data_IF_521711302485
#
_entry.id   IF_521711302485
#
_cell.length_a   1.000
_cell.length_b   1.000
_cell.length_c   1.000
_cell.angle_alpha   90.00
_cell.angle_beta   90.00
_cell.angle_gamma   90.00
#
_symmetry.space_group_name_H-M   'P 1'
#
loop_
_entity.id
_entity.type
_entity.pdbx_description
1 polymer ?
#
# COMPACT_ATOMS: atom_id res chain seq x y z
N UNK A 1 -28.74 -3.65 14.41
CA UNK A 1 -29.31 -2.66 14.32
C UNK A 1 -30.42 -2.11 15.60
N UNK A 2 -31.14 -3.17 16.30
CA UNK A 2 -31.56 -2.43 17.26
C UNK A 2 -31.15 -2.65 18.55
N UNK A 3 -30.52 -3.41 18.78
CA UNK A 3 -29.63 -2.80 20.51
C UNK A 3 -28.51 -1.26 20.57
N UNK A 4 -28.25 -1.46 19.18
CA UNK A 4 -27.72 0.40 18.90
C UNK A 4 -29.11 0.37 19.28
N UNK A 5 -30.15 0.57 18.74
CA UNK A 5 -30.95 1.72 19.09
C UNK A 5 -31.89 2.09 20.66
N UNK A 6 -31.77 0.28 20.83
CA UNK A 6 -31.97 0.60 22.51
C UNK A 6 -31.00 0.92 23.57
N UNK A 7 -29.83 1.31 23.02
CA UNK A 7 -28.84 1.75 23.87
C UNK A 7 -28.84 3.32 23.93
N UNK A 8 -29.25 3.70 22.72
CA UNK A 8 -29.26 5.56 21.94
C UNK A 8 -30.35 5.40 23.14
N UNK A 9 -31.95 5.10 22.87
CA UNK A 9 -33.08 5.45 24.02
C UNK A 9 -32.71 5.14 25.20
N UNK A 10 -31.69 4.36 25.74
CA UNK A 10 -31.61 4.15 27.21
C UNK A 10 -30.64 5.34 27.53
N UNK A 11 -29.77 5.61 26.99
CA UNK A 11 -29.00 7.00 27.41
C UNK A 11 -29.66 7.94 26.74
N UNK A 12 -30.47 8.59 25.88
CA UNK A 12 -31.34 9.69 25.74
C UNK A 12 -31.93 9.56 27.30
N UNK A 13 -32.89 8.72 27.46
CA UNK A 13 -33.53 8.93 28.83
C UNK A 13 -32.94 8.79 29.99
N UNK A 14 -31.50 8.53 29.86
CA UNK A 14 -30.55 9.05 31.06
C UNK A 14 -30.15 10.38 30.98
N UNK A 15 -29.90 10.81 30.11
CA UNK A 15 -29.41 12.19 29.80
C UNK A 15 -30.45 13.30 30.31
N UNK A 16 -31.56 12.82 29.90
CA UNK A 16 -33.00 13.76 30.27
C UNK A 16 -33.45 13.56 31.87
N UNK A 17 -33.29 12.26 32.49
CA UNK A 17 -33.59 12.40 33.77
C UNK A 17 -32.69 13.51 34.43
N UNK A 18 -31.33 13.54 34.49
CA UNK A 18 -30.42 13.94 35.17
C UNK A 18 -30.48 15.29 34.91
N UNK A 19 -31.18 15.78 35.69
CA UNK A 19 -31.56 17.31 36.37
C UNK A 19 -30.33 17.85 36.96
N UNK A 20 -28.94 17.07 37.41
CA UNK A 20 -27.75 17.30 37.99
C UNK A 20 -27.03 17.36 36.91
N UNK A 21 -27.14 18.42 36.30
CA UNK A 21 -26.25 19.13 34.93
C UNK A 21 -25.09 18.39 34.37
N UNK A 22 -25.68 16.99 33.87
CA UNK A 22 -24.84 16.59 33.19
C UNK A 22 -23.29 17.23 32.24
N UNK A 23 -22.42 16.53 33.25
CA UNK A 23 -21.02 16.98 32.82
C UNK A 23 -20.75 16.90 31.35
N UNK A 24 -20.22 18.00 30.61
CA UNK A 24 -20.12 18.15 29.63
C UNK A 24 -19.40 16.85 28.91
N UNK A 25 -18.15 16.08 29.46
CA UNK A 25 -17.85 15.39 29.11
C UNK A 25 -19.22 13.69 28.87
N UNK A 26 -20.13 13.73 30.22
CA UNK A 26 -21.08 12.28 29.35
C UNK A 26 -21.79 12.95 28.26
N UNK A 27 -21.95 14.56 27.67
CA UNK A 27 -22.29 14.73 26.34
C UNK A 27 -21.59 14.47 25.44
N UNK A 28 -20.12 14.80 25.61
CA UNK A 28 -18.98 14.17 24.42
C UNK A 28 -18.82 13.12 24.35
N UNK A 29 -19.31 12.24 25.24
CA UNK A 29 -19.00 10.41 25.04
C UNK A 29 -20.27 9.88 24.39
N UNK A 30 -21.87 10.48 24.71
CA UNK A 30 -22.41 10.39 23.87
C UNK A 30 -22.53 10.65 22.82
N UNK A 31 -22.69 11.51 22.20
CA UNK A 31 -21.67 12.53 21.20
C UNK A 31 -20.97 11.29 19.74
N UNK A 32 -19.72 10.75 20.63
CA UNK A 32 -19.20 10.06 20.07
C UNK A 32 -19.68 8.83 19.46
N UNK A 33 -20.36 7.67 20.75
CA UNK A 33 -21.36 7.07 20.53
C UNK A 33 -22.18 6.71 19.69
N UNK A 34 -23.07 7.84 19.67
CA UNK A 34 -23.39 8.39 18.29
C UNK A 34 -22.80 7.86 16.88
N UNK A 35 -21.71 8.79 16.82
CA UNK A 35 -21.45 8.83 15.66
C UNK A 35 -20.49 7.79 15.33
N UNK A 36 -20.02 7.12 15.98
CA UNK A 36 -19.31 5.43 15.94
C UNK A 36 -20.05 4.89 15.21
N UNK A 37 -21.31 4.90 15.90
CA UNK A 37 -22.85 3.58 15.73
C UNK A 37 -23.05 4.14 14.27
N UNK A 38 -23.00 5.03 14.01
CA UNK A 38 -23.59 6.07 12.57
C UNK A 38 -23.05 5.54 11.71
N UNK A 39 -21.33 5.40 11.36
CA UNK A 39 -20.33 4.84 10.87
C UNK A 39 -20.12 3.87 10.63
N UNK A 40 -20.70 2.98 11.69
CA UNK A 40 -21.11 1.49 11.47
C UNK A 40 -21.93 0.83 10.87
N UNK A 41 -23.46 2.20 10.49
CA UNK A 41 -24.51 1.64 9.99
C UNK A 41 -24.17 1.73 9.16
N UNK A 42 -23.38 2.82 8.05
CA UNK A 42 -23.26 3.41 7.21
C UNK A 42 -22.57 2.20 6.17
N UNK A 43 -21.02 1.01 6.88
CA UNK A 43 -20.61 0.41 6.72
C UNK A 43 -21.18 -0.93 6.61
N UNK A 44 -22.66 -1.30 7.23
CA UNK A 44 -23.02 -2.29 7.11
C UNK A 44 -23.74 -2.51 5.49
N UNK A 45 -24.21 -1.62 4.70
CA UNK A 45 -24.98 -2.31 3.59
C UNK A 45 -23.68 -2.96 1.98
N UNK A 46 -22.58 -2.48 2.45
CA UNK A 46 -21.28 -2.92 1.39
C UNK A 46 -21.10 -4.34 1.75
N UNK A 47 -21.81 -5.68 3.54
CA UNK A 47 -21.09 -6.19 3.75
C UNK A 47 -22.70 -7.32 3.74
N UNK A 48 -24.11 -6.81 2.95
CA UNK A 48 -25.06 -7.90 3.03
C UNK A 48 -25.13 -9.43 1.94
N UNK A 49 -24.21 -9.06 1.21
CA UNK A 49 -24.41 -10.30 0.20
C UNK A 49 -22.55 -10.09 -0.74
N UNK A 50 -22.12 -11.20 0.40
CA UNK A 50 -20.51 -11.69 -0.47
C UNK A 50 -21.16 -12.59 -1.47
N UNK A 51 -20.15 -12.24 -2.64
CA UNK A 51 -19.93 -13.36 -3.70
C UNK A 51 -18.98 -13.79 -3.88
N UNK A 52 -18.86 -14.79 -3.83
CA UNK A 52 -17.51 -15.47 -4.44
C UNK A 52 -17.25 -15.99 -5.72
N UNK A 53 -16.38 -15.71 -6.32
CA UNK A 53 -16.08 -16.23 -7.78
C UNK A 53 -15.13 -17.48 -8.17
N UNK A 54 -15.43 -18.53 -9.00
CA UNK A 54 -14.54 -19.43 -9.35
C UNK A 54 -13.82 -18.87 -10.92
N UNK A 55 -13.15 -19.22 -11.14
CA UNK A 55 -12.98 -19.25 -13.26
C UNK A 55 -12.22 -20.64 -13.16
N UNK A 56 -13.02 -20.75 -14.45
CA UNK A 56 -12.84 -22.39 -15.23
C UNK A 56 -12.13 -21.96 -16.06
N UNK A 57 -11.01 -21.96 -16.65
CA UNK A 57 -9.82 -21.80 -17.55
C UNK A 57 -9.82 -22.48 -18.48
N UNK A 58 -9.94 -23.72 -18.48
CA UNK A 58 -10.20 -24.86 -19.01
C UNK A 58 -11.62 -24.97 -20.35
N UNK A 59 -12.51 -24.67 -19.65
CA UNK A 59 -14.15 -24.27 -19.57
C UNK A 59 -13.88 -22.73 -21.04
N UNK A 60 -13.13 -21.84 -20.78
CA UNK A 60 -12.60 -20.49 -21.59
C UNK A 60 -11.78 -20.92 -23.08
N UNK A 61 -11.12 -22.07 -22.96
CA UNK A 61 -9.86 -22.48 -23.77
C UNK A 61 -11.31 -23.49 -24.64
N UNK A 62 -11.89 -23.93 -24.32
CA UNK A 62 -12.44 -24.91 -25.32
C UNK A 62 -13.64 -24.49 -25.85
N UNK A 63 -14.17 -22.90 -25.61
CA UNK A 63 -15.27 -22.05 -26.07
C UNK A 63 -14.48 -21.10 -27.18
N UNK A 64 -13.85 -20.42 -26.49
CA UNK A 64 -12.86 -19.59 -27.25
C UNK A 64 -11.83 -19.61 -28.14
N UNK A 65 -11.06 -20.72 -27.87
CA UNK A 65 -9.75 -20.92 -28.61
C UNK A 65 -8.97 -19.80 -29.20
N UNK A 66 -8.69 -19.76 -30.29
CA UNK A 66 -7.66 -18.94 -30.25
C UNK A 66 -8.30 -17.16 -30.22
N UNK A 67 -10.11 -17.22 -30.58
CA UNK A 67 -10.78 -16.23 -30.59
C UNK A 67 -10.48 -15.33 -29.13
N UNK A 68 -9.56 -15.35 -28.57
CA UNK A 68 -9.66 -14.16 -27.51
C UNK A 68 -8.65 -13.01 -28.20
N UNK A 69 -9.40 -11.60 -26.90
CA UNK A 69 -8.97 -10.23 -27.23
C UNK A 69 -7.69 -9.80 -26.92
N UNK A 70 -7.37 -8.41 -27.42
CA UNK A 70 -6.17 -8.08 -27.59
C UNK A 70 -6.31 -7.92 -25.83
N UNK A 71 -4.74 -7.57 -25.32
CA UNK A 71 -4.95 -7.50 -23.90
C UNK A 71 -3.47 -6.41 -23.92
N UNK A 72 -3.72 -5.27 -23.23
CA UNK A 72 -2.68 -3.95 -23.63
C UNK A 72 -2.49 -3.89 -21.41
N UNK A 73 -1.32 -3.99 -21.31
CA UNK A 73 -0.45 -4.16 -19.82
C UNK A 73 -0.04 -2.59 -19.85
N UNK A 74 -0.33 -2.03 -18.54
CA UNK A 74 0.24 -0.75 -18.42
C UNK A 74 1.03 -1.11 -17.09
N UNK A 75 2.31 -0.49 -17.57
CA UNK A 75 3.43 -0.66 -16.28
C UNK A 75 3.58 0.89 -15.93
N UNK A 76 3.43 1.26 -14.99
CA UNK A 76 4.16 2.76 -14.52
C UNK A 76 5.01 2.91 -13.40
N UNK A 77 5.99 3.37 -14.16
CA UNK A 77 7.26 4.04 -12.68
C UNK A 77 7.22 5.56 -13.16
N UNK A 78 7.93 5.73 -11.60
CA UNK A 78 8.12 7.36 -11.39
C UNK A 78 9.35 7.96 -11.41
N UNK A 79 10.48 7.23 -11.55
CA UNK A 79 11.67 7.92 -11.35
C UNK A 79 12.76 6.08 -11.21
N UNK A 80 14.19 5.89 -11.74
CA UNK A 80 14.45 5.01 -11.36
C UNK A 80 15.19 5.05 -9.81
N UNK A 81 15.65 6.11 -9.62
CA UNK A 81 15.54 6.20 -8.17
C UNK A 81 14.91 6.07 -7.28
N UNK A 82 13.72 6.05 -7.23
CA UNK A 82 12.30 6.37 -6.47
C UNK A 82 11.76 4.71 -6.39
N UNK A 83 12.10 4.25 -7.96
CA UNK A 83 11.55 2.96 -7.96
C UNK A 83 12.86 1.91 -8.81
N UNK A 84 13.56 1.10 -8.02
CA UNK A 84 14.50 0.54 -8.81
C UNK A 84 14.26 -0.38 -10.12
N UNK A 85 14.56 0.22 -11.28
CA UNK A 85 14.89 0.02 -12.24
C UNK A 85 14.78 -1.52 -12.77
N UNK A 86 15.69 -2.05 -11.81
CA UNK A 86 15.17 -3.89 -11.91
C UNK A 86 14.12 -4.38 -11.58
N UNK A 87 13.48 -4.37 -10.36
CA UNK A 87 12.00 -4.66 -9.99
C UNK A 87 11.07 -3.95 -11.23
N UNK A 88 11.74 -2.77 -11.93
CA UNK A 88 10.29 -2.49 -13.06
C UNK A 88 10.94 -3.53 -14.07
N UNK A 89 11.82 -3.89 -14.48
CA UNK A 89 12.17 -4.74 -15.53
C UNK A 89 11.62 -6.14 -15.04
N UNK A 90 11.62 -6.54 -13.95
CA UNK A 90 11.01 -8.22 -13.45
C UNK A 90 9.73 -8.35 -13.69
N UNK A 91 8.78 -6.80 -13.50
CA UNK A 91 7.20 -6.39 -13.58
C UNK A 91 6.79 -6.70 -15.01
N UNK A 92 7.97 -6.00 -15.83
CA UNK A 92 7.87 -6.09 -17.25
C UNK A 92 7.63 -7.43 -17.89
N UNK A 93 8.94 -7.81 -17.56
CA UNK A 93 8.87 -9.27 -18.05
C UNK A 93 8.25 -10.35 -17.69
N UNK A 94 8.14 -10.77 -16.35
CA UNK A 94 6.62 -11.09 -16.01
C UNK A 94 5.43 -11.13 -17.00
N UNK A 95 5.33 -9.93 -17.10
CA UNK A 95 3.87 -9.00 -17.51
C UNK A 95 4.13 -9.70 -19.07
N UNK A 96 5.34 -9.54 -19.83
CA UNK A 96 5.72 -10.23 -21.41
C UNK A 96 5.30 -11.77 -21.73
N UNK A 97 5.69 -12.56 -20.38
CA UNK A 97 5.81 -13.49 -20.24
C UNK A 97 4.14 -14.29 -19.38
N UNK A 98 3.23 -13.68 -19.62
CA UNK A 98 2.19 -14.39 -19.12
C UNK A 98 1.43 -15.04 -20.61
N UNK A 99 0.87 -16.40 -19.70
CA UNK A 99 0.53 -16.93 -20.72
C UNK A 99 -0.49 -16.60 -21.75
N UNK A 100 -0.61 -16.23 -23.09
CA UNK A 100 -1.51 -15.45 -23.57
C UNK A 100 -0.82 -15.80 -25.33
N UNK A 101 -1.52 -15.68 -26.15
CA UNK A 101 -1.05 -14.86 -27.49
C UNK A 101 -0.10 -14.14 -27.57
N UNK A 102 0.94 -14.38 -28.36
CA UNK A 102 1.85 -13.02 -28.28
C UNK A 102 1.76 -11.79 -29.19
N UNK A 103 0.49 -12.35 -30.35
CA UNK A 103 -0.02 -11.48 -31.23
C UNK A 103 -0.93 -10.12 -30.53
N UNK A 104 -1.63 -10.54 -29.24
CA UNK A 104 -2.74 -10.11 -28.88
C UNK A 104 -2.07 -9.23 -27.34
N UNK A 105 -1.14 -9.57 -26.83
CA UNK A 105 -0.31 -8.85 -25.35
C UNK A 105 0.68 -8.17 -26.10
N UNK A 106 0.39 -6.86 -25.30
CA UNK A 106 0.82 -5.45 -25.89
C UNK A 106 1.42 -4.82 -24.08
N UNK A 107 2.75 -4.94 -23.77
CA UNK A 107 3.17 -4.21 -22.96
C UNK A 107 3.38 -3.02 -23.29
N UNK A 108 2.77 -2.03 -22.31
CA UNK A 108 3.07 -0.22 -22.37
C UNK A 108 4.62 -0.33 -20.89
N UNK A 109 5.73 0.23 -21.35
CA UNK A 109 6.11 0.82 -19.59
C UNK A 109 6.00 2.68 -20.39
N UNK A 110 5.12 3.14 -18.83
CA UNK A 110 4.91 4.39 -18.86
C UNK A 110 5.84 5.10 -17.82
N UNK A 111 6.87 6.36 -18.25
CA UNK A 111 8.04 6.14 -17.14
C UNK A 111 6.96 8.12 -17.33
N UNK A 112 7.10 8.42 -15.90
CA UNK A 112 6.91 9.48 -15.30
C UNK A 112 8.41 10.38 -15.06
N UNK A 113 9.36 10.14 -15.12
CA UNK A 113 10.43 10.64 -14.86
C UNK A 113 11.09 10.60 -15.88
N UNK A 114 10.66 10.29 -17.48
CA UNK A 114 11.01 10.70 -18.92
C UNK A 114 12.89 10.03 -18.72
N UNK A 115 13.11 9.32 -18.05
CA UNK A 115 14.70 8.61 -17.72
C UNK A 115 15.21 8.19 -18.78
N UNK A 116 17.01 8.66 -19.21
CA UNK A 116 17.26 7.70 -20.31
C UNK A 116 18.10 6.52 -20.09
N UNK A 117 17.91 6.13 -18.30
CA UNK A 117 18.48 5.03 -17.91
C UNK A 117 17.37 4.02 -17.59
N UNK A 118 15.77 4.58 -17.56
CA UNK A 118 14.50 3.42 -17.74
C UNK A 118 14.49 3.05 -18.90
N UNK A 119 15.07 4.20 -19.61
CA UNK A 119 14.92 3.13 -21.69
C UNK A 119 15.89 2.54 -22.08
N UNK A 120 17.11 2.65 -21.46
CA UNK A 120 18.33 2.17 -21.25
C UNK A 120 18.29 0.17 -20.64
N UNK A 121 17.25 0.57 -19.55
CA UNK A 121 17.33 -0.65 -18.76
C UNK A 121 16.30 -1.54 -19.39
N UNK A 122 15.14 -0.62 -20.26
CA UNK A 122 13.94 -1.40 -20.89
C UNK A 122 14.53 -2.40 -22.31
N UNK A 123 15.73 -1.53 -22.95
CA UNK A 123 16.35 -2.06 -23.73
C UNK A 123 17.07 -3.56 -23.72
N UNK A 124 17.94 -3.46 -22.40
CA UNK A 124 18.59 -4.82 -21.62
C UNK A 124 17.38 -5.70 -21.16
N UNK A 125 16.05 -5.04 -21.37
CA UNK A 125 15.64 -6.17 -20.80
C UNK A 125 14.58 -6.79 -22.36
N UNK A 126 14.44 -6.09 -22.93
CA UNK A 126 14.50 -6.54 -24.41
C UNK A 126 15.49 -7.66 -24.80
N UNK A 127 16.33 -7.49 -24.47
CA UNK A 127 17.35 -8.42 -25.28
C UNK A 127 17.38 -9.78 -24.13
N UNK A 128 17.20 -9.86 -22.74
CA UNK A 128 16.94 -10.78 -22.17
C UNK A 128 15.71 -11.60 -22.17
N UNK A 129 14.45 -10.66 -23.04
CA UNK A 129 13.39 -10.95 -23.31
C UNK A 129 13.85 -12.10 -24.04
N UNK A 130 14.21 -11.98 -25.22
CA UNK A 130 14.19 -13.62 -25.98
C UNK A 130 14.59 -14.21 -25.73
N UNK A 131 15.00 -14.48 -24.29
CA UNK A 131 15.63 -16.11 -23.60
C UNK A 131 15.10 -16.58 -22.47
N UNK A 132 14.73 -15.11 -21.69
CA UNK A 132 13.13 -15.70 -20.86
C UNK A 132 11.74 -16.26 -21.68
N UNK A 133 11.40 -15.66 -22.31
CA UNK A 133 10.44 -15.72 -22.46
C UNK A 133 10.19 -17.21 -23.23
N UNK A 134 11.21 -17.97 -24.25
CA UNK A 134 10.93 -19.32 -24.39
C UNK A 134 11.34 -20.17 -23.51
N UNK A 135 11.91 -19.81 -22.50
CA UNK A 135 12.29 -20.35 -21.62
C UNK A 135 11.09 -20.71 -20.16
N UNK A 136 10.30 -19.41 -20.29
CA UNK A 136 9.23 -19.23 -19.07
C UNK A 136 8.06 -20.25 -20.21
N UNK A 137 7.73 -20.62 -21.10
CA UNK A 137 7.06 -21.42 -22.51
C UNK A 137 7.46 -22.53 -22.06
N UNK A 138 8.42 -23.65 -22.19
CA UNK A 138 9.21 -24.77 -22.18
C UNK A 138 9.19 -24.90 -21.19
N UNK A 139 9.48 -24.76 -20.29
CA UNK A 139 9.70 -25.44 -18.66
C UNK A 139 8.44 -24.89 -17.38
N UNK A 140 7.42 -24.25 -18.68
CA UNK A 140 6.29 -23.71 -17.19
C UNK A 140 6.58 -22.79 -16.17
N UNK A 141 7.87 -22.29 -16.06
CA UNK A 141 8.14 -21.24 -15.27
C UNK A 141 7.25 -20.50 -14.08
N UNK A 142 6.70 -20.91 -13.14
CA UNK A 142 6.07 -19.70 -12.15
C UNK A 142 7.05 -19.90 -10.75
N UNK A 143 6.91 -18.79 -10.11
CA UNK A 143 6.59 -17.51 -10.83
C UNK A 143 6.95 -16.79 -11.88
N UNK A 144 6.78 -15.80 -12.71
CA UNK A 144 7.16 -15.54 -14.12
C UNK A 144 8.22 -13.96 -14.15
N UNK A 145 8.50 -13.98 -12.52
CA UNK A 145 9.51 -12.86 -12.26
C UNK A 145 10.47 -13.54 -12.30
N UNK A 146 11.76 -13.36 -13.09
CA UNK A 146 12.46 -13.55 -13.12
C UNK A 146 13.76 -13.79 -11.87
N UNK A 147 13.58 -12.58 -11.19
CA UNK A 147 14.29 -12.77 -9.86
C UNK A 147 13.90 -13.18 -8.52
N UNK A 148 12.49 -13.29 -8.43
CA UNK A 148 11.31 -14.48 -7.75
C UNK A 148 11.71 -16.16 -7.48
N UNK A 149 11.70 -16.15 -9.22
CA UNK A 149 12.07 -17.87 -9.64
C UNK A 149 12.72 -18.14 -9.42
N UNK A 150 14.77 -17.18 -9.34
CA UNK A 150 15.59 -17.68 -9.32
C UNK A 150 16.27 -17.28 -7.62
N UNK A 151 15.27 -16.67 -6.67
CA UNK A 151 15.33 -17.04 -5.71
C UNK A 151 14.95 -17.81 -5.22
N UNK A 152 13.77 -18.68 -5.55
CA UNK A 152 13.42 -19.89 -4.81
C UNK A 152 14.01 -21.21 -5.31
N UNK A 153 14.67 -21.29 -6.47
CA UNK A 153 15.58 -22.05 -7.46
C UNK A 153 16.92 -22.48 -6.51
N UNK A 154 17.85 -21.35 -6.05
CA UNK A 154 18.79 -21.08 -5.57
C UNK A 154 18.53 -21.70 -3.73
N UNK A 155 17.25 -21.79 -3.28
CA UNK A 155 17.11 -22.58 -1.99
C UNK A 155 16.78 -23.94 -2.43
N UNK A 156 16.69 -24.26 -3.69
CA UNK A 156 15.92 -25.68 -4.21
C UNK A 156 16.87 -26.62 -4.94
N UNK A 157 18.48 -26.47 -5.00
CA UNK A 157 18.89 -27.82 -5.43
C UNK A 157 19.29 -27.86 -7.21
N UNK A 158 18.84 -26.83 -7.87
CA UNK A 158 18.89 -27.70 -9.56
C UNK A 158 19.80 -26.40 -10.44
N UNK A 159 19.98 -27.24 -11.57
CA UNK A 159 21.43 -26.75 -12.15
C UNK A 159 20.92 -26.06 -13.37
N UNK A 160 20.74 -24.90 -13.66
CA UNK A 160 19.72 -23.83 -14.46
C UNK A 160 21.21 -22.64 -14.05
N UNK A 161 21.65 -23.39 -15.03
CA UNK A 161 23.37 -22.12 -14.50
C UNK A 161 23.52 -21.44 -15.92
N UNK A 162 23.04 -20.96 -17.06
CA UNK A 162 23.28 -20.03 -18.11
C UNK A 162 22.20 -19.21 -18.18
N UNK A 163 20.91 -19.49 -18.08
CA UNK A 163 19.79 -18.23 -17.09
C UNK A 163 19.85 -17.39 -16.59
N UNK A 164 20.51 -17.99 -15.40
CA UNK A 164 21.58 -17.22 -14.24
C UNK A 164 22.34 -16.61 -14.82
N UNK A 165 23.35 -16.94 -15.50
CA UNK A 165 24.21 -16.11 -15.55
C UNK A 165 24.02 -14.72 -16.14
N UNK A 166 23.16 -15.34 -17.98
CA UNK A 166 22.82 -13.68 -18.30
C UNK A 166 22.01 -13.36 -17.77
N UNK A 167 21.28 -13.24 -16.72
CA UNK A 167 20.40 -12.37 -15.31
C UNK A 167 20.78 -11.50 -14.87
N UNK A 168 22.37 -12.37 -14.29
CA UNK A 168 23.16 -11.72 -13.65
C UNK A 168 23.96 -10.80 -14.39
N UNK A 169 24.50 -10.78 -15.57
CA UNK A 169 25.03 -10.29 -16.56
C UNK A 169 24.33 -9.00 -16.83
N UNK A 170 23.06 -9.58 -17.28
CA UNK A 170 22.45 -8.12 -17.48
C UNK A 170 22.02 -7.19 -16.27
N UNK A 171 22.17 -7.64 -15.23
CA UNK A 171 21.75 -7.09 -13.47
C UNK A 171 22.91 -6.06 -13.64
N UNK A 172 24.69 -6.53 -13.96
CA UNK A 172 25.78 -6.09 -13.51
C UNK A 172 25.92 -4.61 -14.89
N UNK A 173 25.31 -4.96 -15.57
CA UNK A 173 25.51 -3.41 -16.83
C UNK A 173 24.60 -2.83 -16.65
N UNK A 174 23.57 -3.31 -15.75
CA UNK A 174 22.55 -2.06 -15.56
C UNK A 174 22.92 -1.25 -14.78
N UNK A 175 23.65 -2.14 -13.65
CA UNK A 175 24.33 -1.68 -12.02
C UNK A 175 25.68 -0.94 -12.32
N UNK A 176 26.31 -1.00 -13.43
CA UNK A 176 27.22 -0.68 -13.88
C UNK A 176 26.84 1.06 -14.39
N UNK A 177 25.99 1.11 -15.22
CA UNK A 177 25.54 2.15 -16.14
C UNK A 177 24.84 3.18 -15.17
N UNK A 178 24.26 2.59 -14.29
CA UNK A 178 23.86 3.52 -12.87
C UNK A 178 25.12 3.90 -12.36
N UNK A 179 25.72 2.92 -11.47
CA UNK A 179 27.08 3.56 -10.97
C UNK A 179 27.90 4.73 -11.45
N UNK A 180 28.09 4.43 -13.02
CA UNK A 180 28.69 5.24 -13.18
C UNK A 180 27.95 6.53 -14.11
N UNK A 181 26.58 6.29 -13.82
CA UNK A 181 25.61 8.01 -13.91
C UNK A 181 25.79 8.00 -15.94
N UNK A 182 26.15 6.94 -16.23
CA UNK A 182 26.20 7.41 -17.61
C UNK A 182 26.12 6.32 -18.36
N UNK A 183 25.65 6.28 -19.86
CA UNK A 183 25.21 5.11 -20.57
C UNK A 183 26.63 5.56 -21.73
N UNK A 184 27.13 4.65 -21.92
CA UNK A 184 28.12 4.05 -23.27
C UNK A 184 27.68 5.01 -24.38
N UNK A 185 28.85 5.50 -25.16
CA UNK A 185 28.33 6.13 -26.27
C UNK A 185 28.02 5.23 -27.65
N UNK A 186 28.32 3.97 -27.82
CA UNK A 186 28.25 2.95 -28.74
C UNK A 186 26.98 2.58 -28.48
N UNK A 187 26.28 2.33 -27.03
CA UNK A 187 24.76 2.24 -27.22
C UNK A 187 23.89 2.80 -27.38
N UNK A 188 23.97 4.47 -27.32
CA UNK A 188 23.42 5.27 -27.66
C UNK A 188 23.52 5.73 -29.30
N UNK A 189 24.52 5.27 -30.37
CA UNK A 189 24.83 5.44 -31.43
C UNK A 189 24.40 3.89 -32.20
N UNK A 190 24.11 3.14 -31.17
CA UNK A 190 23.41 2.01 -31.97
C UNK A 190 22.07 2.06 -32.14
N UNK A 191 21.36 2.70 -30.92
CA UNK A 191 19.82 3.03 -30.93
C UNK A 191 19.45 4.09 -31.31
N UNK A 192 18.76 4.40 -31.89
CA UNK A 192 18.39 6.01 -32.62
C UNK A 192 17.75 6.11 -31.73
N UNK A 193 16.58 5.84 -30.65
CA UNK A 193 15.56 6.44 -29.44
C UNK A 193 16.37 7.03 -28.87
N UNK A 194 17.58 6.91 -28.41
CA UNK A 194 18.50 7.74 -27.94
C UNK A 194 18.14 9.19 -28.13
N UNK A 195 18.34 9.34 -29.22
CA UNK A 195 18.24 10.97 -30.00
C UNK A 195 17.28 11.93 -29.11
N UNK A 196 16.34 11.23 -28.70
CA UNK A 196 15.04 12.48 -27.86
C UNK A 196 15.39 12.66 -26.35
N UNK A 197 17.11 12.35 -25.88
CA UNK A 197 17.55 12.72 -24.73
C UNK A 197 18.66 13.85 -25.28
N UNK A 198 18.25 14.89 -25.49
CA UNK A 198 19.50 16.13 -25.58
C UNK A 198 19.80 16.50 -23.94
N UNK A 199 20.98 17.33 -23.73
CA UNK A 199 21.31 17.85 -23.07
C UNK A 199 20.23 19.13 -22.35
N UNK A 200 19.08 19.44 -22.77
CA UNK A 200 18.24 20.33 -22.83
C UNK A 200 16.92 19.81 -21.55
N UNK A 201 16.73 18.08 -22.03
CA UNK A 201 15.94 17.47 -21.55
C UNK A 201 16.10 17.12 -20.11
N UNK A 202 15.19 17.35 -19.00
CA UNK A 202 15.15 17.65 -18.07
C UNK A 202 13.60 16.69 -17.33
N UNK A 203 13.65 16.13 -16.02
CA UNK A 203 12.18 16.09 -15.48
C UNK A 203 11.36 16.31 -15.59
N UNK A 204 11.17 17.42 -15.28
CA UNK A 204 10.56 18.57 -15.73
C UNK A 204 9.96 19.76 -17.03
N UNK A 205 11.08 18.85 -18.07
CA UNK A 205 10.71 20.04 -19.27
C UNK A 205 11.50 18.57 -20.45
N UNK A 206 10.73 17.55 -21.10
CA UNK A 206 10.71 16.78 -22.12
C UNK A 206 9.61 16.92 -22.86
N UNK A 207 9.43 16.62 -24.30
CA UNK A 207 8.86 16.51 -25.03
C UNK A 207 8.05 14.85 -24.69
N UNK A 208 7.13 14.64 -25.67
CA UNK A 208 6.48 13.12 -25.40
C UNK A 208 7.71 11.96 -26.00
N UNK A 209 7.69 11.14 -25.52
CA UNK A 209 8.77 10.38 -25.98
C UNK A 209 8.33 9.04 -26.30
N UNK A 210 7.85 8.12 -27.02
CA UNK A 210 7.33 6.93 -28.08
C UNK A 210 8.24 6.04 -28.77
N UNK A 211 8.84 5.22 -28.14
CA UNK A 211 9.52 4.01 -28.58
C UNK A 211 9.15 2.52 -28.76
N UNK A 212 8.92 2.05 -29.86
CA UNK A 212 8.84 0.90 -29.89
C UNK A 212 9.87 -0.24 -30.07
N UNK A 213 9.89 -1.09 -29.26
CA UNK A 213 11.67 -1.86 -28.67
C UNK A 213 11.21 -3.26 -29.41
N UNK A 214 10.04 -3.67 -29.04
CA UNK A 214 9.81 -4.88 -29.75
C UNK A 214 8.13 -4.80 -30.58
N UNK A 215 8.30 -4.96 -31.73
CA UNK A 215 6.85 -5.25 -32.35
C UNK A 215 6.67 -6.47 -32.65
N UNK A 216 6.04 -6.79 -31.47
CA UNK A 216 4.76 -7.93 -31.98
C UNK A 216 4.23 -8.31 -33.47
N UNK A 217 3.54 -7.31 -33.83
CA UNK A 217 2.78 -7.40 -35.04
C UNK A 217 3.21 -6.90 -36.55
N UNK A 218 4.62 -6.36 -36.49
CA UNK A 218 4.63 -6.62 -37.79
C UNK A 218 5.67 -7.57 -38.54
N UNK A 219 5.47 -7.41 -39.63
CA UNK A 219 6.21 -8.70 -40.70
C UNK A 219 7.68 -9.45 -40.13
N UNK A 220 8.24 -8.56 -39.68
CA UNK A 220 9.66 -8.69 -39.10
C UNK A 220 9.47 -9.24 -37.48
N UNK A 221 8.28 -10.08 -36.86
CA UNK A 221 8.45 -9.92 -35.72
C UNK A 221 9.40 -11.13 -35.12
N UNK A 222 10.41 -11.01 -34.33
CA UNK A 222 11.55 -11.59 -33.75
C UNK A 222 11.14 -13.21 -33.34
N UNK A 223 10.82 -13.94 -34.07
CA UNK A 223 10.62 -15.56 -33.90
C UNK A 223 12.16 -15.79 -33.33
N UNK A 224 12.01 -16.10 -32.08
CA UNK A 224 13.57 -16.81 -31.44
C UNK A 224 12.99 -18.21 -31.14
N UNK A 225 13.62 -18.98 -31.01
CA UNK A 225 12.93 -20.13 -31.07
C UNK A 225 11.90 -20.73 -31.65
N UNK A 226 11.28 -19.84 -32.57
CA UNK A 226 9.58 -20.36 -32.33
C UNK A 226 8.54 -19.74 -31.59
N UNK A 227 9.09 -18.90 -30.71
CA UNK A 227 8.24 -17.90 -30.06
C UNK A 227 8.20 -16.34 -30.39
N UNK A 228 7.27 -15.96 -30.85
CA UNK A 228 6.64 -14.47 -31.31
C UNK A 228 6.69 -13.70 -29.91
N UNK A 229 7.72 -12.52 -29.80
CA UNK A 229 8.03 -11.73 -28.75
C UNK A 229 6.37 -11.03 -28.48
N UNK A 230 5.81 -10.56 -27.76
CA UNK A 230 4.43 -9.69 -27.26
C UNK A 230 5.22 -8.33 -27.31
N UNK A 231 4.11 -6.88 -28.14
CA UNK A 231 4.70 -6.05 -28.92
C UNK A 231 5.07 -4.92 -27.11
N UNK A 232 6.23 -4.67 -27.12
CA UNK A 232 7.26 -3.70 -26.07
C UNK A 232 7.08 -1.84 -26.33
N UNK A 233 6.21 -1.49 -25.57
CA UNK A 233 6.49 0.34 -25.82
C UNK A 233 6.76 0.74 -25.11
N UNK A 234 7.78 2.04 -24.93
CA UNK A 234 8.32 2.78 -23.69
C UNK A 234 7.50 3.90 -24.60
N UNK A 235 7.00 4.82 -23.22
CA UNK A 235 6.45 5.66 -23.15
C UNK A 235 6.64 7.19 -22.17
N UNK A 236 6.70 8.42 -22.69
CA UNK A 236 7.07 9.57 -21.72
C UNK A 236 6.43 10.48 -22.19
N UNK A 237 5.19 10.96 -21.32
CA UNK A 237 4.36 11.96 -21.44
C UNK A 237 5.18 13.11 -21.74
N UNK A 238 4.59 14.39 -22.19
CA UNK A 238 5.50 15.85 -22.13
C UNK A 238 5.12 16.23 -20.94
N UNK A 239 6.10 16.94 -20.94
CA UNK A 239 6.26 17.52 -19.25
C UNK A 239 7.04 19.17 -20.11
N UNK A 240 6.03 20.47 -19.31
CA UNK A 240 6.92 21.60 -19.47
C UNK A 240 7.16 22.62 -17.90
N UNK A 241 8.11 23.12 -17.76
CA UNK A 241 7.94 23.74 -16.82
C UNK A 241 6.39 24.82 -16.78
N UNK A 242 5.98 24.97 -15.58
CA UNK A 242 4.60 26.43 -14.74
C UNK A 242 3.35 25.30 -15.68
N UNK A 243 3.52 24.03 -16.00
CA UNK A 243 2.19 23.43 -16.33
C UNK A 243 2.06 22.30 -15.42
N UNK A 244 1.07 22.40 -14.54
CA UNK A 244 0.68 21.42 -13.42
C UNK A 244 0.31 19.89 -13.80
N UNK A 245 1.16 19.05 -13.49
CA UNK A 245 0.79 17.42 -13.87
C UNK A 245 0.61 16.45 -12.40
N UNK A 246 -1.01 15.81 -13.12
CA UNK A 246 -0.53 14.62 -12.13
C UNK A 246 -0.02 13.40 -12.52
N UNK A 247 0.76 13.11 -10.96
CA UNK A 247 1.75 11.99 -11.44
C UNK A 247 1.22 10.55 -12.47
N UNK A 248 0.69 9.63 -11.49
CA UNK A 248 0.00 8.14 -11.67
C UNK A 248 -1.25 8.44 -13.10
N UNK A 249 -2.03 9.28 -12.12
CA UNK A 249 -3.47 10.12 -12.82
C UNK A 249 -2.95 10.24 -14.90
N UNK A 250 -1.65 11.45 -14.31
CA UNK A 250 -1.67 11.89 -15.78
C UNK A 250 -0.79 10.43 -16.71
N UNK A 251 -0.10 10.10 -16.27
CA UNK A 251 0.25 9.27 -16.78
C UNK A 251 -0.91 8.19 -17.48
N UNK A 252 -1.44 7.66 -16.92
CA UNK A 252 -2.71 6.41 -17.19
C UNK A 252 -3.86 7.35 -18.26
N UNK A 253 -3.99 8.48 -18.19
CA UNK A 253 -4.89 9.94 -18.65
C UNK A 253 -4.24 9.62 -19.85
N UNK A 254 -3.07 9.78 -20.10
CA UNK A 254 -2.13 9.74 -21.49
C UNK A 254 -2.41 8.49 -21.94
N UNK A 255 -2.34 7.55 -21.39
CA UNK A 255 -2.82 5.91 -21.78
C UNK A 255 -4.45 5.89 -22.74
N UNK A 256 -5.16 6.51 -21.64
CA UNK A 256 -6.72 5.89 -21.33
C UNK A 256 -7.67 7.51 -22.14
N UNK A 257 -7.29 8.42 -21.67
CA UNK A 257 -8.42 9.56 -21.58
C UNK A 257 -9.19 9.64 -20.55
N UNK A 258 -8.75 9.40 -19.48
CA UNK A 258 -9.59 9.22 -18.09
C UNK A 258 -9.55 10.19 -17.17
N UNK A 259 -10.10 10.78 -16.40
CA UNK A 259 -10.55 11.78 -15.79
C UNK A 259 -10.06 11.73 -14.06
N UNK A 260 -8.50 11.61 -14.32
CA UNK A 260 -7.64 12.15 -12.77
C UNK A 260 -7.09 13.31 -12.07
N UNK A 261 -6.68 13.45 -11.23
CA UNK A 261 -6.50 14.62 -10.41
C UNK A 261 -6.50 14.75 -8.76
N UNK A 262 -6.82 13.57 -8.55
CA UNK A 262 -6.88 13.53 -6.55
C UNK A 262 -6.25 12.37 -6.34
N UNK A 263 -5.56 12.81 -4.68
CA UNK A 263 -4.76 11.13 -4.09
C UNK A 263 -5.60 10.17 -4.46
N UNK A 264 -6.95 10.16 -4.32
CA UNK A 264 -8.23 9.10 -4.39
C UNK A 264 -8.70 8.60 -5.55
N UNK A 265 -7.78 9.73 -7.17
CA UNK A 265 -8.57 8.81 -8.04
C UNK A 265 -9.05 8.06 -8.85
N UNK A 266 -8.51 6.72 -8.25
CA UNK A 266 -9.27 4.93 -8.28
C UNK A 266 -10.15 5.26 -8.26
N UNK A 267 -10.53 5.76 -7.15
CA UNK A 267 -12.23 5.28 -5.80
C UNK A 267 -12.83 6.22 -6.75
N UNK A 268 -12.36 7.78 -6.85
CA UNK A 268 -13.18 8.43 -7.58
C UNK A 268 -13.73 8.33 -9.23
N UNK A 269 -12.54 7.66 -9.73
CA UNK A 269 -13.01 6.97 -11.22
C UNK A 269 -13.73 5.44 -11.27
N UNK A 270 -13.65 4.67 -9.97
CA UNK A 270 -14.45 3.49 -9.78
C UNK A 270 -16.05 4.18 -9.74
N UNK A 271 -15.81 5.40 -8.73
CA UNK A 271 -17.61 5.84 -8.44
C UNK A 271 -18.08 6.23 -10.12
N UNK A 272 -17.20 6.85 -10.58
CA UNK A 272 -17.44 7.72 -11.80
C UNK A 272 -18.30 6.83 -12.71
N UNK A 273 -17.34 5.78 -13.04
CA UNK A 273 -17.47 4.36 -13.71
C UNK A 273 -19.17 3.58 -13.29
N UNK A 274 -19.01 3.25 -12.21
CA UNK A 274 -20.43 3.29 -11.81
C UNK A 274 -21.48 3.95 -11.92
N UNK A 275 -21.60 4.91 -11.55
CA UNK A 275 -22.76 6.02 -11.76
C UNK A 275 -23.06 6.02 -13.39
N UNK A 276 -22.04 5.59 -14.25
CA UNK A 276 -22.60 5.42 -15.45
C UNK A 276 -23.25 3.59 -15.81
N UNK A 277 -23.53 3.34 -14.82
CA UNK A 277 -24.11 1.91 -14.61
C UNK A 277 -23.65 0.78 -14.77
N UNK A 278 -22.01 1.12 -14.58
CA UNK A 278 -20.84 -0.09 -14.52
C UNK A 278 -20.64 -1.22 -12.91
N UNK A 279 -21.00 -2.23 -12.90
CA UNK A 279 -21.31 -2.90 -11.78
C UNK A 279 -19.59 -3.22 -11.75
N UNK A 280 -19.58 -3.08 -10.30
CA UNK A 280 -18.23 -3.87 -9.47
C UNK A 280 -18.41 -4.72 -8.75
N UNK A 281 -17.69 -5.67 -7.87
CA UNK A 281 -18.07 -6.32 -6.45
C UNK A 281 -17.15 -5.90 -5.63
N UNK A 282 -17.66 -5.15 -4.07
CA UNK A 282 -17.41 -5.51 -3.19
C UNK A 282 -17.41 -6.53 -2.22
N UNK A 283 -16.41 -6.76 -1.39
CA UNK A 283 -16.63 -7.64 -0.43
C UNK A 283 -16.89 -7.34 1.18
N UNK A 284 -17.95 -7.92 2.17
CA UNK A 284 -17.99 -7.82 3.41
C UNK A 284 -18.52 -8.31 4.25
N UNK A 285 -19.33 -9.29 5.29
CA UNK A 285 -19.83 -9.83 6.17
C UNK A 285 -19.87 -8.76 7.57
N UNK A 286 -20.96 -9.86 8.54
CA UNK A 286 -21.95 -9.24 9.68
C UNK A 286 -21.92 -10.34 10.96
N UNK A 287 -22.68 -10.19 11.71
CA UNK A 287 -23.14 -8.80 12.38
C UNK A 287 -22.88 -8.85 13.79
N UNK A 288 -23.60 -7.53 14.17
CA UNK A 288 -23.86 -7.27 15.83
C UNK A 288 -24.43 -7.67 17.10
N UNK A 289 -23.13 -8.24 18.01
CA UNK A 289 -23.17 -8.46 18.80
C UNK A 289 -21.64 -7.46 19.70
N UNK A 290 -21.69 -6.11 20.07
CA UNK A 290 -20.69 -5.65 19.66
C UNK A 290 -19.61 -5.17 19.25
N UNK A 291 -18.62 -5.15 20.03
CA UNK A 291 -17.35 -5.22 20.40
C UNK A 291 -16.55 -6.98 20.27
N UNK A 292 -16.62 -7.74 21.34
CA UNK A 292 -16.13 -9.06 21.14
C UNK A 292 -16.64 -9.48 20.49
N UNK A 293 -17.38 -9.94 19.95
CA UNK A 293 -18.41 -11.10 18.85
C UNK A 293 -18.01 -10.40 17.69
N UNK A 294 -17.84 -9.13 17.16
CA UNK A 294 -16.75 -8.69 16.00
C UNK A 294 -15.54 -8.71 15.91
N UNK A 295 -15.06 -8.68 16.97
CA UNK A 295 -13.58 -9.10 16.97
C UNK A 295 -13.36 -10.72 16.95
N UNK A 296 -14.16 -11.57 17.86
CA UNK A 296 -13.62 -12.85 17.53
C UNK A 296 -14.50 -13.25 16.06
N UNK A 297 -15.28 -12.62 15.27
CA UNK A 297 -15.89 -13.35 13.88
C UNK A 297 -14.55 -12.41 13.28
N UNK A 298 -14.28 -11.39 13.07
CA UNK A 298 -12.72 -10.63 12.44
C UNK A 298 -11.84 -11.45 12.20
N UNK A 299 -11.38 -11.88 13.35
CA UNK A 299 -10.15 -13.24 13.52
C UNK A 299 -10.83 -14.78 12.61
N UNK A 300 -12.06 -15.28 13.00
CA UNK A 300 -12.51 -16.40 12.10
C UNK A 300 -12.70 -16.50 10.82
N UNK A 301 -12.82 -15.25 10.67
CA UNK A 301 -12.45 -14.72 9.15
C UNK A 301 -10.64 -14.57 8.50
N UNK A 302 -10.52 -13.73 9.09
CA UNK A 302 -8.54 -13.67 8.68
C UNK A 302 -8.40 -15.13 8.66
N UNK A 303 -8.69 -16.33 9.68
CA UNK A 303 -8.26 -17.43 9.42
C UNK A 303 -8.75 -18.22 8.41
N UNK A 304 -9.76 -18.30 7.83
CA UNK A 304 -10.63 -18.95 6.91
C UNK A 304 -9.87 -18.39 5.66
N UNK A 305 -9.15 -17.21 5.88
CA UNK A 305 -8.52 -16.57 4.29
C UNK A 305 -7.33 -16.66 4.26
N UNK A 306 -6.89 -17.71 4.86
CA UNK A 306 -5.48 -18.11 5.13
C UNK A 306 -4.38 -17.21 6.27
N UNK A 307 -4.82 -16.19 6.23
CA UNK A 307 -3.95 -15.41 7.68
C UNK A 307 -3.99 -15.53 8.70
N UNK A 308 -2.59 -15.36 9.35
CA UNK A 308 -2.36 -15.88 10.94
C UNK A 308 -2.66 -14.50 12.12
N UNK A 309 -3.42 -15.09 13.22
CA UNK A 309 -3.59 -14.83 13.89
C UNK A 309 -2.58 -13.36 14.42
N UNK A 310 -1.52 -13.21 14.22
CA UNK A 310 -0.77 -12.22 14.13
C UNK A 310 -0.78 -10.90 13.17
N UNK A 311 -1.22 -11.68 12.11
CA UNK A 311 -1.57 -10.31 10.85
C UNK A 311 -3.27 -9.60 11.22
N UNK A 312 -3.87 -10.78 11.91
CA UNK A 312 -4.77 -10.27 12.22
C UNK A 312 -4.86 -9.20 13.54
N UNK A 313 -3.81 -9.41 14.63
CA UNK A 313 -3.66 -8.27 15.84
C UNK A 313 -2.83 -7.46 14.98
N UNK A 314 -2.36 -7.49 14.25
CA UNK A 314 -1.33 -5.98 13.33
C UNK A 314 -2.64 -5.52 12.53
N UNK A 315 -3.79 -5.89 12.03
CA UNK A 315 -4.69 -5.20 11.28
C UNK A 315 -5.13 -4.24 12.43
N UNK A 316 -5.82 -4.87 13.20
CA UNK A 316 -6.50 -3.99 14.29
C UNK A 316 -5.82 -2.58 14.57
N UNK A 317 -4.56 -3.15 15.28
CA UNK A 317 -3.33 -2.31 15.29
C UNK A 317 -2.96 -1.02 14.29
N UNK A 318 -3.29 -1.10 13.06
CA UNK A 318 -2.61 -0.73 12.12
C UNK A 318 -4.24 -0.01 11.76
N UNK A 319 -5.56 -0.59 12.00
CA UNK A 319 -6.59 0.42 11.82
C UNK A 319 -6.85 1.31 12.83
N UNK A 320 -6.63 1.44 14.74
CA UNK A 320 -6.53 2.21 15.82
C UNK A 320 -5.12 3.44 14.97
N UNK A 321 -4.14 2.87 15.20
CA UNK A 321 -3.10 3.92 14.58
C UNK A 321 -3.45 4.98 13.13
N UNK A 322 -4.14 4.48 12.25
CA UNK A 322 -4.54 5.55 10.53
C UNK A 322 -5.63 5.82 11.64
N UNK A 323 -6.66 5.94 12.58
CA UNK A 323 -7.62 6.77 13.09
C UNK A 323 -7.36 7.60 13.95
N UNK A 324 -6.00 7.44 14.45
CA UNK A 324 -5.63 8.13 15.79
C UNK A 324 -4.44 9.61 15.13
N UNK A 325 -4.01 8.89 13.92
CA UNK A 325 -3.21 9.45 13.19
C UNK A 325 -3.12 9.96 12.10
N UNK A 326 -3.31 9.45 11.07
CA UNK A 326 -3.06 9.79 9.71
C UNK A 326 -4.32 10.37 9.06
N UNK A 327 -5.67 9.99 9.78
CA UNK A 327 -6.92 10.66 9.68
C UNK A 327 -6.93 11.70 10.09
N UNK A 328 -6.68 12.35 11.23
CA UNK A 328 -6.45 13.62 11.43
C UNK A 328 -5.51 14.56 11.20
N UNK A 329 -4.54 14.01 11.20
CA UNK A 329 -3.36 15.07 10.27
C UNK A 329 -4.33 15.16 8.81
N UNK A 330 -4.49 14.35 7.97
CA UNK A 330 -5.19 14.11 7.01
C UNK A 330 -6.40 15.61 6.80
N UNK A 331 -7.10 15.27 7.82
CA UNK A 331 -8.51 16.25 7.91
C UNK A 331 -7.89 17.30 8.08
N UNK A 332 -6.71 18.01 9.50
CA UNK A 332 -6.03 19.26 9.72
C UNK A 332 -5.94 19.70 7.99
N UNK A 333 -5.11 19.02 7.68
CA UNK A 333 -3.89 19.29 6.25
C UNK A 333 -5.25 19.79 5.02
N UNK A 334 -6.83 18.88 5.40
CA UNK A 334 -7.92 19.08 4.18
C UNK A 334 -8.26 20.76 4.32
N UNK A 335 -8.37 20.80 5.92
CA UNK A 335 -8.73 22.63 5.95
C UNK A 335 -7.78 23.25 5.95
N UNK A 336 -6.38 23.30 6.11
CA UNK A 336 -5.87 24.31 5.88
C UNK A 336 -5.19 24.48 4.39
N UNK A 337 -5.72 23.30 3.35
CA UNK A 337 -5.74 22.82 1.86
C UNK A 337 -7.25 24.27 1.60
N UNK A 338 -8.03 24.33 2.27
CA UNK A 338 -9.54 24.90 1.83
C UNK A 338 -9.10 26.52 2.58
N UNK A 339 -8.72 26.62 2.79
CA UNK A 339 -8.22 28.00 3.63
C UNK A 339 -7.22 28.89 2.67
N UNK A 340 -6.68 27.80 1.99
CA UNK A 340 -5.71 28.16 0.88
C UNK A 340 -4.24 28.44 1.55
N UNK A 341 -3.92 27.98 2.82
CA UNK A 341 -2.72 28.01 3.76
C UNK A 341 -1.51 27.00 3.07
N UNK A 342 -2.01 25.97 2.42
CA UNK A 342 -0.68 25.22 2.09
C UNK A 342 -0.91 24.53 0.47
N UNK A 343 0.32 24.35 -0.05
CA UNK A 343 0.05 23.74 -1.13
C UNK A 343 0.66 22.55 -0.80
N UNK A 344 -0.63 21.02 -1.21
CA UNK A 344 -0.20 19.74 -0.21
C UNK A 344 0.47 19.26 -1.42
N UNK A 345 2.13 19.02 -1.47
CA UNK A 345 2.44 18.36 -2.39
C UNK A 345 2.37 17.01 -2.15
N UNK A 346 2.36 16.21 -3.05
CA UNK A 346 1.94 14.04 -2.88
C UNK A 346 3.45 13.91 -2.73
N UNK A 347 4.52 13.73 -1.66
CA UNK A 347 5.20 12.99 -1.79
C UNK A 347 5.61 11.68 -1.66
N UNK A 348 6.23 11.21 -2.84
CA UNK A 348 6.39 10.11 -3.50
C UNK A 348 7.30 9.41 -2.73
N UNK A 349 6.73 8.31 -2.08
CA UNK A 349 7.66 7.06 -1.26
C UNK A 349 8.18 6.10 -2.24
N UNK A 350 9.63 6.09 -1.85
CA UNK A 350 9.88 4.87 -2.31
C UNK A 350 9.69 3.46 -2.10
N UNK A 351 9.66 3.03 -3.26
CA UNK A 351 9.77 2.00 -2.99
C UNK A 351 10.97 0.24 -3.13
N UNK A 352 12.08 1.48 -2.96
CA UNK A 352 13.19 0.74 -2.40
C UNK A 352 13.00 -0.01 -1.22
N UNK A 353 13.15 -1.19 -1.20
CA UNK A 353 13.30 -2.12 0.21
C UNK A 353 14.27 -2.67 0.69
N UNK A 354 14.94 -1.94 1.87
CA UNK A 354 16.06 -2.73 2.28
C UNK A 354 16.06 -4.01 3.13
N UNK A 355 16.93 -4.90 2.57
CA UNK A 355 16.76 -6.28 3.06
C UNK A 355 16.19 -6.80 4.54
N UNK A 356 16.44 -6.21 5.11
CA UNK A 356 15.81 -6.21 6.91
C UNK A 356 14.76 -5.76 6.88
N UNK A 357 14.19 -4.79 6.18
CA UNK A 357 13.08 -4.68 6.20
C UNK A 357 12.01 -5.77 5.54
N UNK A 358 12.16 -6.34 4.40
CA UNK A 358 11.91 -7.59 3.85
C UNK A 358 11.76 -8.13 5.06
N UNK A 359 12.75 -8.77 5.78
CA UNK A 359 13.10 -10.05 6.42
C UNK A 359 12.09 -9.72 7.78
N UNK A 360 11.70 -8.46 7.87
CA UNK A 360 11.25 -7.96 9.18
C UNK A 360 9.31 -8.23 8.89
N UNK A 361 9.18 -7.85 7.29
CA UNK A 361 7.77 -8.01 7.26
C UNK A 361 7.09 -9.41 6.95
N UNK A 362 8.31 -10.63 6.34
CA UNK A 362 7.87 -12.00 6.11
C UNK A 362 8.02 -12.36 7.72
N UNK A 363 8.71 -12.18 8.67
CA UNK A 363 8.39 -12.15 10.07
C UNK A 363 7.14 -11.63 10.65
N UNK A 364 6.05 -10.57 9.86
CA UNK A 364 4.95 -9.96 10.16
C UNK A 364 5.37 -8.76 11.52
N UNK A 365 6.49 -8.65 11.51
CA UNK A 365 7.26 -7.37 12.66
C UNK A 365 6.81 -5.87 12.13
N UNK A 366 6.15 -4.82 12.45
CA UNK A 366 5.89 -3.51 12.61
C UNK A 366 7.00 -3.11 12.84
N UNK A 367 7.77 -2.41 11.84
CA UNK A 367 8.34 -1.02 11.75
C UNK A 367 8.33 0.03 12.35
N UNK A 368 9.21 0.92 13.60
CA UNK A 368 8.60 2.14 13.77
C UNK A 368 9.60 3.49 13.36
N UNK A 369 10.79 3.40 12.54
CA UNK A 369 11.74 4.10 12.42
C UNK A 369 11.92 5.07 12.07
N UNK A 370 11.04 5.77 11.26
CA UNK A 370 11.12 7.03 10.98
C UNK A 370 10.67 8.04 12.19
N UNK A 371 11.39 9.72 12.21
CA UNK A 371 11.20 10.31 13.03
C UNK A 371 9.64 11.41 12.64
N UNK A 372 8.88 10.54 12.83
CA UNK A 372 7.60 11.55 12.61
C UNK A 372 6.40 11.89 13.68
N UNK A 373 5.31 13.03 13.62
CA UNK A 373 4.86 13.73 14.56
C UNK A 373 3.77 12.92 14.79
N UNK A 374 3.07 12.09 13.70
CA UNK A 374 2.71 11.03 14.08
C UNK A 374 3.10 10.09 14.74
N UNK A 375 3.97 9.04 15.12
CA UNK A 375 4.85 8.22 16.26
C UNK A 375 4.60 8.97 17.27
N UNK A 376 4.51 10.04 17.34
CA UNK A 376 5.21 11.30 18.62
C UNK A 376 3.91 11.17 19.51
N UNK A 377 2.46 11.50 18.43
CA UNK A 377 1.08 11.19 18.87
C UNK A 377 0.61 9.85 19.31
N UNK A 378 1.06 9.00 18.81
CA UNK A 378 1.12 7.54 18.63
C UNK A 378 1.47 7.34 20.19
N UNK A 379 2.89 7.50 19.72
CA UNK A 379 3.57 7.04 21.26
C UNK A 379 3.02 7.84 22.77
N UNK A 380 2.79 9.30 22.71
CA UNK A 380 2.24 9.65 23.88
C UNK A 380 1.09 9.32 24.15
N UNK A 381 0.04 8.38 23.45
CA UNK A 381 -1.46 8.44 23.44
C UNK A 381 -1.44 7.19 24.32
N UNK A 382 -0.22 6.07 23.53
CA UNK A 382 0.05 4.21 24.27
C UNK A 382 0.69 4.95 25.57
N UNK A 383 1.77 6.14 25.64
CA UNK A 383 2.15 5.86 27.32
C UNK A 383 1.30 6.74 28.42
N UNK A 384 0.21 7.44 27.86
CA UNK A 384 -0.76 8.22 28.47
C UNK A 384 -1.62 6.66 28.71
N UNK A 385 -2.34 5.88 28.22
CA UNK A 385 -3.11 4.41 28.38
C UNK A 385 -1.89 4.01 29.50
N UNK A 386 -0.56 3.66 29.26
CA UNK A 386 -0.17 2.60 30.11
C UNK A 386 -0.04 3.58 31.42
N UNK A 387 0.08 4.98 31.64
CA UNK A 387 0.43 5.57 32.85
C UNK A 387 -1.30 5.48 33.52
N UNK A 388 -2.04 5.30 32.95
CA UNK A 388 -3.77 5.71 33.65
C UNK A 388 -4.10 4.15 34.05
N UNK A 389 -3.53 2.85 33.46
CA UNK A 389 -3.81 1.30 34.00
C UNK A 389 -2.76 1.52 34.95
N UNK A 390 -1.53 1.98 34.97
CA UNK A 390 -0.41 1.61 36.43
C UNK A 390 -1.06 2.71 37.20
N UNK A 391 -1.38 3.66 37.12
CA UNK A 391 -1.87 4.72 38.04
C UNK A 391 -3.19 4.14 39.18
N UNK A 392 -4.11 3.11 37.77
CA UNK A 392 -5.50 2.66 38.18
C UNK A 392 -5.02 1.58 39.48
N UNK A 393 -3.84 0.79 38.90
CA UNK A 393 -3.54 -0.53 39.53
C UNK A 393 -2.91 -0.02 40.92
N UNK A 394 -2.01 0.89 41.04
CA UNK A 394 -1.57 1.47 42.22
C UNK A 394 -2.41 2.51 43.48
N UNK A 395 -3.36 3.05 42.79
CA UNK A 395 -3.92 3.31 43.71
C UNK A 395 -5.48 2.55 44.47
N UNK A 396 -5.77 1.43 43.79
CA UNK A 396 -6.41 -0.09 44.08
C UNK A 396 -5.73 -0.61 44.94
N UNK A 397 -4.56 -0.89 44.54
CA UNK A 397 -4.04 -1.89 45.68
C UNK A 397 -3.44 -0.75 47.47
N UNK A 398 -3.19 0.47 46.87
CA UNK A 398 -2.74 1.21 47.98
C UNK A 398 -3.70 1.83 48.99
N UNK A 399 -5.18 2.28 48.45
CA UNK A 399 -6.05 2.78 49.16
C UNK A 399 -6.94 1.12 49.60
N UNK A 400 -6.71 0.48 49.34
CA UNK A 400 -7.43 -0.79 49.38
C UNK A 400 -9.25 -0.61 49.41
N UNK A 401 -8.94 0.16 48.71
CA UNK A 401 -10.83 0.17 48.27
C UNK A 401 -11.33 -0.31 47.50
N UNK A 402 -11.98 -1.45 47.57
CA UNK A 402 -12.49 -3.05 47.34
C UNK A 402 -13.38 -2.34 46.27
N UNK A 403 -14.61 -1.24 47.12
CA UNK A 403 -15.74 -1.26 46.95
C UNK A 403 -15.88 -0.46 45.91
N UNK A 404 -14.72 0.13 45.04
CA UNK A 404 -14.30 1.24 44.14
C UNK A 404 -14.54 0.24 42.96
N UNK A 405 -14.05 -0.80 43.05
CA UNK A 405 -13.68 -2.03 41.67
C UNK A 405 -15.01 -2.13 41.17
N UNK A 406 -16.07 -2.03 41.52
CA UNK A 406 -17.08 -2.50 40.72
C UNK A 406 -17.50 -1.73 40.13
N UNK A 407 -16.97 -0.19 40.22
CA UNK A 407 -17.27 1.06 38.99
C UNK A 407 -16.28 1.13 38.30
N UNK A 408 -15.25 0.64 38.50
CA UNK A 408 -14.09 0.71 37.76
C UNK A 408 -13.20 -0.20 36.85
N UNK A 409 -14.27 -1.50 37.01
CA UNK A 409 -13.77 -3.03 36.30
C UNK A 409 -13.64 -2.54 34.90
N UNK A 410 -15.07 -1.71 34.12
CA UNK A 410 -14.59 -1.55 32.42
C UNK A 410 -13.91 -0.80 32.19
N UNK A 411 -13.56 0.02 32.73
CA UNK A 411 -12.66 1.60 33.17
C UNK A 411 -10.85 0.58 32.81
N UNK A 412 -10.59 -0.14 33.45
CA UNK A 412 -9.20 -0.97 33.63
C UNK A 412 -9.50 -2.15 32.11
N UNK A 413 -10.46 -2.88 32.16
CA UNK A 413 -10.55 -3.31 31.20
C UNK A 413 -10.29 -2.60 29.81
N UNK A 414 -10.76 -1.60 29.68
CA UNK A 414 -10.69 -1.00 28.01
C UNK A 414 -9.38 -0.45 28.24
N UNK A 415 -8.87 0.27 29.19
CA UNK A 415 -7.36 0.74 29.53
C UNK A 415 -6.19 -0.37 29.24
N UNK A 416 -6.58 -1.73 29.72
CA UNK A 416 -5.66 -3.09 29.45
C UNK A 416 -6.02 -3.27 27.88
N UNK A 417 -7.01 -3.53 27.48
CA UNK A 417 -6.99 -3.60 26.12
C UNK A 417 -6.56 -2.92 25.15
N UNK A 418 -6.77 -1.60 25.38
CA UNK A 418 -5.20 -0.46 24.64
C UNK A 418 -4.47 -0.73 25.17
N UNK A 419 -3.46 -1.03 26.28
CA UNK A 419 -2.21 -2.00 26.36
C UNK A 419 -2.01 -2.43 25.72
N UNK A 420 -3.05 -3.69 25.49
CA UNK A 420 -2.40 -4.78 24.33
C UNK A 420 -2.41 -4.88 23.49
N UNK A 421 -3.59 -4.31 22.82
CA UNK A 421 -3.72 -3.74 21.22
C UNK A 421 -2.24 -2.91 20.70
N UNK A 422 -1.63 -2.20 21.35
CA UNK A 422 -0.26 -1.36 21.15
C UNK A 422 0.67 -2.26 22.02
N UNK A 423 0.89 -3.12 22.32
CA UNK A 423 2.04 -3.72 23.12
C UNK A 423 3.80 -3.91 22.46
N UNK A 424 2.66 -4.24 20.72
CA UNK A 424 4.43 -3.64 19.78
C UNK A 424 4.91 -2.46 19.67
N UNK A 425 4.27 -1.28 20.04
CA UNK A 425 5.03 -0.54 20.25
C UNK A 425 5.55 0.07 21.32
N UNK A 426 5.02 -0.58 22.28
CA UNK A 426 6.03 -0.46 23.58
C UNK A 426 7.20 -1.19 23.62
N UNK A 427 6.76 -2.48 23.12
CA UNK A 427 8.51 -3.09 22.16
C UNK A 427 9.08 -2.44 21.76
N UNK A 428 8.96 -1.49 20.65
CA UNK A 428 9.90 -0.10 19.92
C UNK A 428 10.19 0.56 20.53
N UNK A 429 9.53 0.91 21.69
CA UNK A 429 9.57 2.12 22.52
C UNK A 429 11.14 1.87 23.46
N UNK A 430 10.95 0.66 24.22
CA UNK A 430 11.85 -0.20 25.34
C UNK A 430 12.90 -1.00 25.12
N UNK A 431 12.23 -1.86 23.96
CA UNK A 431 12.96 -3.26 24.09
C UNK A 431 13.98 -3.78 23.01
N UNK A 432 13.18 -3.29 22.23
CA UNK A 432 13.71 -3.00 20.74
C UNK A 432 15.28 -2.29 20.65
N UNK A 433 16.37 -2.81 19.77
CA UNK A 433 17.73 -2.15 19.56
C UNK A 433 17.94 -2.22 18.25
N UNK A 434 16.91 -2.42 16.90
CA UNK A 434 17.26 -2.97 15.73
C UNK A 434 16.43 -1.00 14.98
N UNK A 435 16.91 -1.24 14.11
CA UNK A 435 16.36 -0.39 12.81
C UNK A 435 14.89 0.26 12.94
N UNK A 436 13.73 -1.15 13.42
CA UNK A 436 12.56 -1.35 13.78
C UNK A 436 12.34 -1.24 15.01
N UNK A 437 12.78 -0.04 15.57
CA UNK A 437 12.50 0.45 17.11
C UNK A 437 12.07 1.94 17.00
N UNK A 438 12.01 2.38 17.91
CA UNK A 438 11.21 4.16 17.87
C UNK A 438 12.34 5.29 18.16
N UNK A 439 12.89 5.69 17.10
CA UNK A 439 14.09 6.88 17.80
C UNK A 439 13.55 7.20 18.59
N UNK A 440 14.91 7.27 19.96
CA UNK A 440 14.98 7.99 21.04
C UNK A 440 14.15 9.25 21.44
N UNK A 441 14.19 10.36 20.68
CA UNK A 441 13.56 11.90 20.88
C UNK A 441 12.34 11.47 20.19
N UNK A 442 11.49 10.33 19.37
CA UNK A 442 10.04 10.63 19.99
C UNK A 442 9.91 9.98 21.04
N UNK A 443 10.31 8.73 21.23
CA UNK A 443 10.04 8.06 22.56
C UNK A 443 10.25 9.36 23.82
N UNK A 444 11.30 10.03 24.31
CA UNK A 444 11.66 11.28 24.91
C UNK A 444 10.29 12.25 24.60
N UNK A 445 9.95 12.57 23.81
CA UNK A 445 8.80 14.02 23.71
C UNK A 445 7.40 12.94 23.85
N UNK A 446 7.32 11.96 23.64
CA UNK A 446 5.86 11.14 23.80
C UNK A 446 5.61 10.96 25.45
N UNK A 447 7.18 10.65 26.18
CA UNK A 447 7.48 10.32 28.02
C UNK A 447 7.10 12.05 28.41
N UNK A 448 7.49 12.67 28.11
CA UNK A 448 7.20 13.98 28.22
C UNK A 448 5.68 14.96 28.41
N UNK A 449 5.19 14.75 26.76
CA UNK A 449 3.59 14.97 26.87
C UNK A 449 2.85 14.13 27.73
N UNK A 450 3.01 12.94 27.62
CA UNK A 450 2.35 11.86 28.39
C UNK A 450 2.16 11.94 29.96
N UNK A 451 3.64 12.21 30.86
CA UNK A 451 3.49 12.97 32.02
C UNK A 451 2.87 14.42 32.24
N UNK A 452 3.31 15.29 31.34
CA UNK A 452 2.34 16.44 31.61
C UNK A 452 0.76 16.51 31.60
N UNK A 453 0.54 15.65 30.42
CA UNK A 453 -0.80 15.04 30.08
C UNK A 453 -1.89 14.48 31.76
N UNK A 454 -1.39 13.26 32.44
CA UNK A 454 -1.42 12.71 33.09
C UNK A 454 -1.19 14.03 34.74
N UNK A 455 -0.34 15.13 34.44
CA UNK A 455 -0.42 15.71 35.91
C UNK A 455 -1.37 17.10 35.76
N UNK A 456 -2.13 17.29 34.17
CA UNK A 456 -2.80 18.62 34.40
C UNK A 456 -4.34 18.12 34.15
N UNK A 457 -4.79 16.59 34.34
CA UNK A 457 -6.07 15.91 34.08
C UNK A 457 -6.63 16.12 35.65
N UNK A 458 -5.90 15.79 36.52
CA UNK A 458 -6.81 15.84 37.92
C UNK A 458 -6.57 17.48 38.69
N UNK A 459 -6.47 18.48 37.85
CA UNK A 459 -6.66 20.05 37.88
C UNK A 459 -7.64 20.44 37.00
N UNK A 460 -8.46 20.09 36.41
CA UNK A 460 -10.08 19.92 35.55
C UNK A 460 -10.59 19.47 35.84
#
# INVERSE_FOLDING_TARGET
>A
MAAICATWLYRIQQLISDQGGGSWACIGMFMAELWFSFYWIINQPVRFKVCRHSTFKERLLTRYEDKLPGVDIFVCTADPVMEPSIMVINTVLSAMSFNYPPDKLSVYLSDDGGSPFTFYVLLEASNFSKYWLPFCKKFIVEPRNPEAYFAQVINGNADHSQELLDIKDMKTRIESAIAKGSISKEIRDEHNGFSEWNDEVTKQNHQSIVQIIIDGRGTNAAEIEGCQLPTLVYMAREKRPGWSHNFKAGAMNSLMGLIYGCAVEDVVTGLTIQCRGWKYQAFGSYHLHVFIASSVHSLIEAMNCGSTVKIWWNLERMWMIRRTTVFLFRFINVIIKQLGLSQTAFALTSKVVEEDVSIRFELEIIEFGSSSIMFTLLGSLTMMNLFCLVGATLKMVVLQNFGALGNLISQVFLCGMMVLINFPVYQAMFFKKDKGSLQFYVVFKSLVVASLACLIMPLI
#
